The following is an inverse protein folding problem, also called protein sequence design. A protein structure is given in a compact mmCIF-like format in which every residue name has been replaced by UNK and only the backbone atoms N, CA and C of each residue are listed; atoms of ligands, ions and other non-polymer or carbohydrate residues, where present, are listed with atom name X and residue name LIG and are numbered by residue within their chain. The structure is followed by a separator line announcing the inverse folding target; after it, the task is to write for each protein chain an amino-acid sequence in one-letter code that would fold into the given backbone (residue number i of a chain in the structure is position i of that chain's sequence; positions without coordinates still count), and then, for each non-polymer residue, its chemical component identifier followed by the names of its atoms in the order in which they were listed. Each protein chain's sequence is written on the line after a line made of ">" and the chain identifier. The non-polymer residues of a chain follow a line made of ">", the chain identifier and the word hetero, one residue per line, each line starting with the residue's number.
data_IF_514231045372
#
_entry.id   IF_514231045372
#
_cell.length_a   1.000
_cell.length_b   1.000
_cell.length_c   1.000
_cell.angle_alpha   90.00
_cell.angle_beta   90.00
_cell.angle_gamma   90.00
#
_symmetry.space_group_name_H-M   'P 1'
#
loop_
_entity.id
_entity.type
_entity.pdbx_description
1 polymer ?
#
# COMPACT_ATOMS: atom_id res chain seq x y z
N UNK A 1 -15.78 -12.09 11.03
CA UNK A 1 -15.43 -12.67 10.27
C UNK A 1 -13.86 -12.83 10.67
N UNK A 2 -12.84 -13.64 10.52
CA UNK A 2 -11.32 -13.74 10.72
C UNK A 2 -10.14 -13.03 9.50
N UNK A 3 -9.63 -12.21 10.58
CA UNK A 3 -8.33 -11.66 9.45
C UNK A 3 -7.66 -12.73 8.72
N UNK A 4 -6.71 -12.47 7.71
CA UNK A 4 -6.30 -13.37 7.40
C UNK A 4 -4.78 -13.99 8.22
N UNK A 5 -3.74 -12.62 8.99
CA UNK A 5 -3.15 -13.19 9.75
C UNK A 5 -3.78 -14.29 10.57
N UNK A 6 -5.00 -14.39 11.56
CA UNK A 6 -5.77 -15.27 12.21
C UNK A 6 -6.41 -16.74 11.48
N UNK A 7 -6.44 -16.05 10.34
CA UNK A 7 -6.64 -18.05 9.24
C UNK A 7 -5.53 -18.56 9.39
N UNK A 8 -4.39 -17.96 9.11
CA UNK A 8 -2.73 -18.61 9.56
C UNK A 8 -2.57 -18.78 10.52
N UNK A 9 -2.73 -18.30 11.54
CA UNK A 9 -2.60 -18.50 12.93
C UNK A 9 -3.21 -19.99 12.72
N UNK A 10 -4.57 -19.99 12.75
CA UNK A 10 -5.64 -21.25 12.85
C UNK A 10 -5.00 -22.37 11.79
N UNK A 11 -4.79 -22.15 10.61
CA UNK A 11 -4.09 -22.89 10.14
C UNK A 11 -2.69 -23.62 10.51
N UNK A 12 -1.84 -23.13 11.37
CA UNK A 12 -0.85 -23.50 11.78
C UNK A 12 -1.04 -24.37 12.81
N UNK A 13 -2.02 -23.85 13.86
CA UNK A 13 -2.97 -24.43 14.71
C UNK A 13 -2.99 -25.94 14.58
N UNK A 14 -3.79 -26.02 13.43
CA UNK A 14 -5.10 -27.43 13.22
C UNK A 14 -3.42 -28.18 12.36
N UNK A 15 -2.32 -27.72 11.64
CA UNK A 15 -1.41 -28.57 11.53
C UNK A 15 -0.22 -28.81 12.22
N UNK A 16 -0.55 -28.06 13.33
CA UNK A 16 0.88 -28.54 14.40
C UNK A 16 -0.43 -29.45 15.52
N UNK A 17 -1.42 -29.48 15.51
CA UNK A 17 -2.41 -30.80 15.92
C UNK A 17 -3.11 -30.96 15.16
N UNK A 18 -3.20 -32.26 14.88
CA UNK A 18 -4.30 -32.68 13.47
C UNK A 18 -5.40 -33.81 14.23
N UNK A 19 -5.21 -33.74 15.58
CA UNK A 19 -5.96 -34.58 16.43
C UNK A 19 -7.02 -33.70 16.86
N UNK A 20 -6.81 -32.02 16.88
CA UNK A 20 -8.02 -31.08 17.28
C UNK A 20 -8.65 -31.21 16.35
N UNK A 21 -9.73 -31.60 16.26
CA UNK A 21 -11.28 -31.11 14.67
C UNK A 21 -12.53 -31.27 15.13
N UNK A 22 -12.82 -30.68 14.43
CA UNK A 22 -14.45 -30.60 14.80
C UNK A 22 -14.82 -29.26 15.45
N UNK A 23 -15.67 -29.96 16.85
CA UNK A 23 -16.03 -28.85 18.03
C UNK A 23 -15.17 -28.86 18.16
N UNK A 24 -14.10 -29.17 18.39
CA UNK A 24 -12.65 -28.91 19.53
C UNK A 24 -12.08 -27.55 18.86
N UNK A 25 -11.53 -28.04 17.68
CA UNK A 25 -11.04 -26.68 16.56
C UNK A 25 -12.05 -25.71 16.66
N UNK A 26 -13.18 -25.20 16.53
CA UNK A 26 -14.31 -24.52 16.49
C UNK A 26 -14.14 -24.07 18.12
N UNK A 27 -14.00 -24.56 18.94
CA UNK A 27 -14.00 -23.75 20.71
C UNK A 27 -12.72 -22.89 20.75
N UNK A 28 -11.65 -23.92 19.96
CA UNK A 28 -10.43 -22.78 20.37
C UNK A 28 -10.21 -21.92 19.99
N UNK A 29 -11.06 -22.08 18.37
CA UNK A 29 -10.84 -20.46 17.73
C UNK A 29 -11.52 -19.60 18.03
N UNK A 30 -12.90 -20.10 18.23
CA UNK A 30 -13.64 -18.76 19.24
C UNK A 30 -13.33 -18.27 20.60
N UNK A 31 -12.14 -19.31 21.34
CA UNK A 31 -11.44 -18.23 22.90
C UNK A 31 -10.07 -18.05 22.12
N UNK A 32 -9.66 -18.38 21.33
CA UNK A 32 -8.62 -17.54 20.73
C UNK A 32 -8.55 -16.10 20.09
N UNK A 33 -9.57 -16.08 19.08
CA UNK A 33 -9.72 -14.66 18.36
C UNK A 33 -10.91 -13.89 18.93
N UNK A 34 -11.15 -14.33 19.96
CA UNK A 34 -12.18 -13.59 20.82
C UNK A 34 -13.79 -13.36 20.23
N UNK A 35 -14.54 -14.75 19.68
CA UNK A 35 -15.58 -14.59 18.41
C UNK A 35 -16.89 -14.64 19.61
N UNK A 36 -18.13 -13.84 19.24
CA UNK A 36 -18.89 -13.31 19.83
C UNK A 36 -19.69 -15.17 19.90
N UNK A 37 -19.55 -15.88 18.96
CA UNK A 37 -20.52 -16.92 18.85
C UNK A 37 -19.29 -18.15 18.34
N UNK A 38 -19.50 -19.44 18.53
CA UNK A 38 -19.13 -20.12 17.95
C UNK A 38 -19.25 -20.64 16.55
N UNK A 39 -18.15 -20.14 15.54
CA UNK A 39 -18.18 -20.22 14.08
C UNK A 39 -18.56 -21.31 13.67
N UNK A 40 -19.45 -21.76 12.54
CA UNK A 40 -20.26 -22.71 12.21
C UNK A 40 -19.37 -23.85 11.32
N UNK A 41 -19.87 -25.06 11.13
CA UNK A 41 -18.79 -26.02 10.42
C UNK A 41 -18.04 -25.60 8.93
N UNK A 42 -19.46 -24.94 8.25
CA UNK A 42 -19.02 -24.18 6.62
C UNK A 42 -18.05 -23.02 6.93
N UNK A 43 -18.63 -22.19 8.21
CA UNK A 43 -17.23 -20.90 8.04
C UNK A 43 -15.98 -21.51 8.32
N UNK A 44 -15.39 -22.52 9.17
CA UNK A 44 -14.43 -23.07 9.74
C UNK A 44 -13.41 -23.80 8.30
N UNK A 45 -14.56 -24.70 7.73
CA UNK A 45 -13.91 -25.02 6.61
C UNK A 45 -13.66 -23.88 5.47
N UNK A 46 -14.34 -23.05 5.22
CA UNK A 46 -14.29 -21.92 4.34
C UNK A 46 -12.47 -21.48 4.84
N UNK A 47 -12.30 -21.26 6.24
CA UNK A 47 -10.92 -20.80 6.47
C UNK A 47 -9.92 -21.48 6.34
N UNK A 48 -10.00 -23.01 6.63
CA UNK A 48 -9.00 -24.25 6.69
C UNK A 48 -8.75 -24.03 5.14
N UNK A 49 -9.46 -24.05 3.86
CA UNK A 49 -9.18 -23.95 2.75
C UNK A 49 -8.88 -22.28 1.87
N UNK A 50 -8.79 -21.54 2.51
CA UNK A 50 -8.29 -20.28 2.65
C UNK A 50 -6.63 -20.35 2.44
N UNK A 51 -5.93 -20.03 0.87
CA UNK A 51 -4.49 -20.34 1.12
C UNK A 51 -3.59 -18.84 1.47
N UNK A 52 -2.97 -19.37 1.81
CA UNK A 52 -2.00 -17.93 2.56
C UNK A 52 -1.20 -17.58 1.72
N UNK A 53 -1.14 -16.55 1.40
CA UNK A 53 -0.95 -15.79 0.26
C UNK A 53 -0.39 -14.35 1.24
N UNK A 54 1.77 -14.58 1.59
CA UNK A 54 1.92 -13.77 2.60
C UNK A 54 2.17 -12.17 1.41
N UNK A 55 1.97 -12.06 0.69
CA UNK A 55 1.63 -11.19 -0.10
C UNK A 55 0.70 -9.99 0.33
N UNK A 56 -0.69 -10.25 1.45
CA UNK A 56 -1.61 -9.66 1.55
C UNK A 56 -1.40 -8.93 2.49
N UNK A 57 -1.98 -7.86 3.06
CA UNK A 57 -1.99 -7.00 4.47
C UNK A 57 -2.56 -7.98 5.89
N UNK A 58 -2.41 -8.37 6.47
CA UNK A 58 -2.30 -9.52 7.80
C UNK A 58 -3.58 -9.08 8.64
N UNK A 59 -3.83 -7.76 8.25
CA UNK A 59 -5.48 -7.23 9.44
C UNK A 59 -6.29 -7.65 8.39
N UNK A 60 -6.46 -8.31 7.14
CA UNK A 60 -7.87 -7.96 5.65
C UNK A 60 -8.37 -9.12 6.03
N UNK A 61 -9.90 -9.07 6.16
CA UNK A 61 -10.47 -10.06 6.61
C UNK A 61 -10.77 -11.03 4.73
N UNK A 62 -10.51 -10.26 3.67
CA UNK A 62 -11.48 -10.53 2.65
C UNK A 62 -9.98 -11.02 1.85
N UNK A 63 -9.72 -12.64 0.87
CA UNK A 63 -8.54 -12.26 0.13
C UNK A 63 -9.39 -12.33 -1.87
N UNK A 64 -10.32 -11.77 -1.85
CA UNK A 64 -10.83 -11.01 -2.76
C UNK A 64 -9.88 -10.79 -4.20
N UNK A 65 -9.38 -11.75 -4.78
CA UNK A 65 -8.67 -11.35 -5.65
C UNK A 65 -9.09 -9.86 -6.64
N UNK A 66 -8.13 -9.62 -7.14
CA UNK A 66 -8.26 -8.02 -7.81
C UNK A 66 -9.05 -8.52 -9.34
N UNK A 67 -9.97 -7.42 -9.68
CA UNK A 67 -10.06 -7.59 -11.03
C UNK A 67 -9.53 -7.97 -12.22
N UNK A 68 -8.84 -7.93 -11.86
CA UNK A 68 -7.61 -7.53 -12.87
C UNK A 68 -6.25 -8.17 -12.15
N UNK A 69 -5.69 -9.34 -11.52
CA UNK A 69 -4.65 -9.13 -11.12
C UNK A 69 -3.13 -8.66 -12.23
N UNK A 70 -3.25 -8.89 -13.46
CA UNK A 70 -2.27 -8.51 -14.50
C UNK A 70 -2.22 -7.34 -14.46
N UNK A 71 -2.90 -5.84 -14.41
CA UNK A 71 -2.81 -4.57 -14.50
C UNK A 71 -2.35 -4.19 -13.33
N UNK A 72 -2.86 -4.89 -12.11
CA UNK A 72 -2.17 -4.72 -10.54
C UNK A 72 -1.10 -4.81 -10.61
N UNK A 73 0.07 -6.42 -10.97
CA UNK A 73 0.87 -6.69 -11.07
C UNK A 73 1.97 -5.50 -12.27
N UNK A 74 1.67 -4.92 -13.10
CA UNK A 74 2.32 -4.17 -14.21
C UNK A 74 2.78 -2.81 -13.21
N UNK A 75 1.36 -2.65 -12.43
CA UNK A 75 1.38 -1.19 -12.03
C UNK A 75 2.27 -0.90 -10.59
N UNK A 76 2.04 -2.48 -9.95
CA UNK A 76 3.49 -2.36 -8.25
C UNK A 76 4.42 -2.74 -9.09
N UNK A 77 4.63 -3.00 -10.17
CA UNK A 77 6.30 -3.48 -10.71
C UNK A 77 6.22 -1.69 -11.12
N UNK A 78 5.96 -1.15 -11.49
CA UNK A 78 6.34 0.13 -11.99
C UNK A 78 6.13 1.62 -10.37
N UNK A 79 5.49 0.86 -9.61
CA UNK A 79 5.88 1.65 -8.06
C UNK A 79 7.07 1.23 -7.78
N UNK A 80 7.38 -0.03 -7.86
CA UNK A 80 8.77 -0.52 -7.41
C UNK A 80 9.99 0.09 -7.68
N UNK A 81 9.88 0.76 -9.50
CA UNK A 81 10.89 0.83 -10.29
C UNK A 81 10.94 2.80 -9.15
N UNK A 82 9.85 2.74 -9.19
CA UNK A 82 10.08 4.83 -9.21
C UNK A 82 10.59 4.64 -7.51
N UNK A 83 10.27 3.76 -6.61
CA UNK A 83 11.06 3.87 -5.29
C UNK A 83 12.61 3.84 -5.46
N UNK A 84 12.64 2.53 -6.09
CA UNK A 84 14.29 2.52 -6.38
C UNK A 84 15.02 3.69 -7.41
N UNK A 85 14.39 4.30 -8.20
CA UNK A 85 14.79 5.72 -8.40
C UNK A 85 14.74 6.74 -7.80
N UNK A 86 14.49 6.34 -6.52
CA UNK A 86 13.57 7.67 -5.56
C UNK A 86 12.96 8.73 -6.16
N UNK A 87 12.11 8.92 -6.85
CA UNK A 87 11.32 9.59 -8.15
C UNK A 87 10.59 9.83 -7.45
N UNK A 88 9.87 10.69 -6.85
CA UNK A 88 8.42 10.72 -5.96
C UNK A 88 7.12 11.30 -6.47
N UNK A 89 7.63 10.62 -7.92
CA UNK A 89 6.52 10.40 -8.91
C UNK A 89 5.07 9.76 -8.44
N UNK A 90 5.10 8.86 -7.63
CA UNK A 90 4.47 7.50 -7.14
C UNK A 90 3.15 8.02 -6.56
N UNK A 91 2.65 9.16 -6.93
CA UNK A 91 1.21 9.93 -5.60
C UNK A 91 0.12 9.12 -6.81
N UNK A 92 -1.09 9.68 -5.76
CA UNK A 92 -2.49 8.83 -5.93
C UNK A 92 -2.88 9.22 -7.83
N UNK A 93 -2.81 10.89 -7.92
CA UNK A 93 -3.14 10.92 -9.56
C UNK A 93 -2.20 10.31 -10.24
N UNK A 94 -0.68 10.39 -9.87
CA UNK A 94 -0.13 9.17 -10.89
C UNK A 94 -0.30 8.06 -11.27
N UNK A 95 -0.56 7.43 -9.97
CA UNK A 95 -1.06 6.09 -9.96
C UNK A 95 -1.88 5.74 -10.74
N UNK A 96 -3.00 6.58 -10.71
CA UNK A 96 -4.55 6.28 -11.38
C UNK A 96 -4.12 6.84 -12.70
N UNK A 97 -3.41 7.55 -13.33
CA UNK A 97 -2.92 8.06 -14.57
C UNK A 97 -2.32 6.79 -15.19
N UNK A 98 -1.51 6.19 -14.58
CA UNK A 98 -0.21 4.80 -14.88
C UNK A 98 -1.42 3.63 -15.11
N UNK A 99 -2.36 3.55 -14.55
CA UNK A 99 -3.08 2.47 -14.52
C UNK A 99 -4.21 2.21 -15.69
N UNK A 100 -4.41 3.74 -16.04
CA UNK A 100 -5.31 3.85 -17.32
C UNK A 100 -4.40 3.66 -18.33
N UNK A 101 -3.11 4.28 -18.69
CA UNK A 101 -2.40 3.72 -19.64
C UNK A 101 -1.44 2.26 -19.78
N UNK A 102 -1.85 1.52 -18.74
CA UNK A 102 -1.87 -0.05 -18.84
C UNK A 102 -3.06 -0.53 -19.15
N UNK A 103 -3.82 0.27 -18.74
CA UNK A 103 -5.39 -0.79 -19.03
C UNK A 103 -5.05 -0.53 -20.54
N UNK A 104 -4.88 0.30 -21.37
CA UNK A 104 -5.23 1.27 -22.76
C UNK A 104 -4.33 0.30 -23.49
N UNK A 105 -3.15 0.04 -22.80
CA UNK A 105 -2.23 -0.99 -23.68
C UNK A 105 -2.57 -2.48 -23.74
N UNK A 106 -3.11 -2.93 -22.66
CA UNK A 106 -3.81 -4.41 -22.25
C UNK A 106 -4.45 -4.62 -23.33
N UNK A 107 -5.57 -3.36 -23.85
CA UNK A 107 -6.74 -3.49 -24.33
C UNK A 107 -6.05 -3.97 -26.09
N UNK A 108 -5.25 -2.91 -26.33
CA UNK A 108 -4.83 -2.23 -27.45
C UNK A 108 -3.85 -4.11 -27.86
N UNK A 109 -2.71 -4.59 -27.07
CA UNK A 109 -2.45 -5.59 -27.73
C UNK A 109 -3.04 -7.45 -27.33
N UNK A 110 -4.09 -7.22 -27.08
CA UNK A 110 -5.51 -8.02 -26.75
C UNK A 110 -4.39 -9.60 -26.27
N UNK A 111 -3.64 -9.07 -24.65
CA UNK A 111 -3.07 -9.86 -24.35
C UNK A 111 -3.78 -10.59 -22.76
N UNK A 112 -5.40 -10.47 -23.08
CA UNK A 112 -6.23 -10.86 -22.05
C UNK A 112 -7.51 -11.85 -22.56
N UNK A 113 -7.25 -12.38 -22.13
CA UNK A 113 -9.09 -13.99 -22.43
C UNK A 113 -10.13 -12.52 -22.39
N UNK A 114 -11.07 -13.39 -23.10
CA UNK A 114 -12.47 -12.40 -23.33
C UNK A 114 -12.72 -12.31 -21.99
N UNK A 115 -12.99 -12.79 -20.96
CA UNK A 115 -13.43 -12.16 -19.87
C UNK A 115 -12.64 -11.15 -19.03
N UNK A 116 -11.34 -11.28 -18.99
CA UNK A 116 -10.64 -10.14 -18.68
C UNK A 116 -10.74 -9.00 -19.34
N UNK A 117 -11.35 -8.64 -20.82
CA UNK A 117 -11.40 -7.68 -21.77
C UNK A 117 -12.41 -6.97 -20.74
N UNK A 118 -13.82 -7.86 -20.85
CA UNK A 118 -14.83 -7.27 -20.24
C UNK A 118 -15.03 -6.47 -18.65
N UNK A 119 -14.00 -7.27 -17.90
CA UNK A 119 -13.74 -6.60 -16.44
C UNK A 119 -12.52 -5.61 -16.28
N UNK A 120 -12.08 -5.20 -17.26
CA UNK A 120 -10.98 -4.06 -18.17
C UNK A 120 -11.40 -2.98 -18.61
N UNK A 121 -12.86 -3.48 -19.40
CA UNK A 121 -13.67 -2.17 -19.99
C UNK A 121 -14.30 -1.78 -19.37
N UNK A 122 -14.67 -2.21 -17.89
CA UNK A 122 -15.69 -1.66 -17.27
C UNK A 122 -14.99 -1.16 -15.61
N UNK A 123 -13.72 -1.69 -15.84
CA UNK A 123 -12.79 -0.89 -14.61
C UNK A 123 -12.07 0.34 -14.58
N UNK A 124 -13.31 1.29 -13.61
CA UNK A 124 -12.92 2.22 -13.11
C UNK A 124 -11.96 2.54 -11.82
N UNK A 125 -10.38 3.78 -12.08
CA UNK A 125 -9.68 3.87 -11.60
C UNK A 125 -10.41 5.13 -10.50
N UNK A 126 -11.45 4.54 -9.41
CA UNK A 126 -11.81 5.59 -8.49
C UNK A 126 -10.43 5.91 -7.48
N UNK A 127 -11.10 7.49 -6.58
CA UNK A 127 -10.32 7.31 -5.17
C UNK A 127 -10.94 5.75 -4.33
N UNK A 128 -11.62 5.29 -4.28
CA UNK A 128 -12.28 3.89 -3.55
C UNK A 128 -11.09 2.62 -4.23
N UNK A 129 -10.96 2.90 -5.61
CA UNK A 129 -10.39 1.68 -6.41
C UNK A 129 -8.99 1.86 -5.82
N UNK A 130 -8.31 3.53 -5.83
CA UNK A 130 -6.71 3.46 -5.74
C UNK A 130 -6.73 3.50 -4.12
N UNK A 131 -7.62 3.76 -3.14
CA UNK A 131 -7.48 3.35 -1.52
C UNK A 131 -7.04 1.32 -1.54
N UNK A 132 -8.39 0.78 -1.97
CA UNK A 132 -8.14 -0.54 -1.98
C UNK A 132 -7.11 -0.88 -2.56
N UNK A 133 -6.56 -0.50 -3.62
CA UNK A 133 -5.12 -1.33 -4.16
C UNK A 133 -4.03 -0.58 -3.60
N UNK A 134 -4.23 1.05 -3.24
CA UNK A 134 -2.85 0.82 -1.78
C UNK A 134 -3.14 0.36 -0.59
N UNK A 135 -4.12 -0.28 0.04
CA UNK A 135 -4.50 -1.11 1.06
C UNK A 135 -4.12 -2.65 0.85
N UNK A 136 -4.19 -3.32 -0.40
CA UNK A 136 -3.87 -4.91 -0.67
C UNK A 136 -2.54 -4.84 -1.00
N UNK A 137 -1.89 -4.05 -1.58
CA UNK A 137 -0.21 -3.71 -1.17
C UNK A 137 0.59 -3.23 -0.19
N UNK A 138 0.40 -2.75 0.99
CA UNK A 138 0.65 -2.22 1.64
C UNK A 138 1.00 -0.83 1.27
N UNK A 139 0.83 0.14 0.51
CA UNK A 139 1.30 0.88 -0.09
C UNK A 139 0.86 2.14 0.77
N UNK A 140 2.38 2.65 1.46
CA UNK A 140 2.15 4.18 2.25
C UNK A 140 2.06 5.40 1.86
N UNK A 141 1.37 5.96 1.98
CA UNK A 141 2.10 8.03 1.33
C UNK A 141 3.10 8.28 2.27
N UNK A 142 4.30 8.25 1.48
CA UNK A 142 5.28 8.91 2.25
C UNK A 142 5.46 10.03 1.67
N UNK A 143 5.89 11.29 2.27
CA UNK A 143 5.92 12.99 2.09
C UNK A 143 7.50 12.86 2.01
N UNK A 144 7.62 13.25 0.45
CA UNK A 144 9.28 13.24 0.38
C UNK A 144 9.01 14.37 0.49
N UNK A 145 10.12 14.99 1.60
CA UNK A 145 10.43 16.53 1.55
C UNK A 145 11.81 16.67 0.33
N UNK A 146 11.95 17.64 -0.24
CA UNK A 146 12.71 17.56 -1.53
C UNK A 146 13.77 17.60 -1.48
N UNK A 147 15.00 18.73 -1.59
CA UNK A 147 16.28 18.58 -2.11
C UNK A 147 16.67 18.62 -0.66
N UNK A 148 15.76 18.64 0.02
CA UNK A 148 17.11 18.24 1.89
C UNK A 148 16.93 17.44 2.20
N UNK A 149 16.49 15.76 1.31
CA UNK A 149 16.87 14.39 1.46
C UNK A 149 17.97 14.01 0.90
N UNK A 150 18.24 15.06 -0.62
CA UNK A 150 19.64 14.43 -1.26
C UNK A 150 20.70 15.34 -0.58
N UNK A 151 21.04 16.06 0.31
CA UNK A 151 21.74 16.74 0.82
C UNK A 151 22.78 15.48 1.39
N UNK A 152 24.10 15.45 1.65
CA UNK A 152 24.70 14.85 2.43
C UNK A 152 24.86 15.26 3.87
N UNK A 153 24.96 14.06 4.85
CA UNK A 153 24.68 14.59 6.14
C UNK A 153 25.97 14.96 6.44
N UNK A 154 27.33 15.40 6.29
CA UNK A 154 28.54 15.55 6.13
C UNK A 154 28.70 17.23 5.97
N UNK A 155 28.08 17.85 4.48
CA UNK A 155 27.62 18.95 4.65
C UNK A 155 26.25 19.47 5.11
N UNK A 156 25.49 18.93 5.77
CA UNK A 156 24.06 19.45 5.93
C UNK A 156 24.47 19.80 7.80
N UNK A 157 26.14 18.95 8.36
CA UNK A 157 26.27 19.37 9.56
C UNK A 157 27.51 20.23 9.28
N UNK A 158 27.85 20.56 8.19
CA UNK A 158 28.88 21.37 7.90
C UNK A 158 28.52 23.07 7.51
N UNK A 159 27.15 23.10 7.00
CA UNK A 159 26.07 24.20 6.88
C UNK A 159 25.80 24.92 7.86
N UNK A 160 25.48 23.72 9.27
CA UNK A 160 24.73 23.77 10.09
C UNK A 160 25.67 24.72 11.21
N UNK A 161 27.05 24.73 11.45
CA UNK A 161 28.24 25.04 11.66
C UNK A 161 28.63 26.38 11.32
N UNK A 162 28.62 26.65 10.17
CA UNK A 162 28.87 27.95 9.30
C UNK A 162 27.54 28.71 10.07
N UNK A 163 26.26 28.64 9.58
CA UNK A 163 25.36 29.56 10.09
C UNK A 163 25.14 29.50 11.89
N UNK A 164 25.95 28.84 12.53
CA UNK A 164 26.32 29.16 13.65
C UNK A 164 26.75 29.73 13.91
N UNK A 165 27.93 29.79 13.25
CA UNK A 165 29.00 31.13 12.95
C UNK A 165 28.82 31.92 12.81
N UNK A 166 28.16 31.99 11.86
CA UNK A 166 28.09 33.54 11.33
C UNK A 166 26.84 34.35 12.17
N UNK A 167 25.73 33.42 12.54
CA UNK A 167 24.78 34.33 13.67
C UNK A 167 25.53 34.80 15.53
N UNK A 168 26.21 34.16 15.25
CA UNK A 168 26.52 33.87 17.03
C UNK A 168 26.21 35.30 17.76
N UNK A 169 27.03 36.43 16.97
CA UNK A 169 26.68 38.35 17.56
C UNK A 169 25.10 38.29 17.52
N UNK A 170 24.59 37.53 17.03
CA UNK A 170 22.65 38.39 17.16
C UNK A 170 22.08 37.68 17.68
N UNK A 171 20.65 38.42 18.49
CA UNK A 171 20.50 37.59 19.06
C UNK A 171 19.08 36.90 18.15
N UNK A 172 18.31 36.26 18.71
CA UNK A 172 17.61 35.07 17.94
C UNK A 172 15.98 36.00 17.29
N UNK A 173 16.35 37.15 17.89
CA UNK A 173 15.03 37.98 17.09
C UNK A 173 15.34 38.58 16.10
N UNK A 174 16.65 39.10 16.03
CA UNK A 174 17.28 39.31 14.43
C UNK A 174 17.74 38.39 13.70
N UNK A 175 17.46 37.10 13.84
CA UNK A 175 17.72 36.14 13.23
C UNK A 175 16.66 35.79 11.89
N UNK A 176 16.56 35.95 10.94
CA UNK A 176 15.52 35.82 9.90
C UNK A 176 16.00 34.56 9.07
N UNK A 177 15.27 33.77 8.96
CA UNK A 177 14.78 32.76 7.62
C UNK A 177 14.23 33.25 6.54
N UNK A 178 15.19 33.55 5.29
CA UNK A 178 14.39 34.21 3.95
C UNK A 178 14.45 32.76 2.93
N UNK A 179 13.36 32.43 2.48
CA UNK A 179 13.67 31.40 1.74
C UNK A 179 12.92 31.54 0.36
N UNK A 180 13.21 31.29 -1.09
CA UNK A 180 12.37 31.91 -2.09
C UNK A 180 10.96 31.23 -2.57
N UNK A 181 10.22 32.36 -2.53
CA UNK A 181 8.68 31.92 -2.21
C UNK A 181 8.35 32.27 -3.92
N UNK A 182 8.34 31.19 -4.70
CA UNK A 182 7.75 31.98 -6.16
C UNK A 182 6.34 32.12 -5.84
N UNK A 183 5.67 33.06 -6.29
CA UNK A 183 4.32 33.85 -6.40
C UNK A 183 4.22 33.06 -8.20
N UNK A 184 3.08 32.08 -8.03
CA UNK A 184 2.57 31.76 -9.27
C UNK A 184 1.39 32.63 -9.56
N UNK A 185 1.40 33.44 -11.10
CA UNK A 185 0.01 34.21 -11.14
C UNK A 185 -1.20 33.39 -12.03
N UNK A 186 -2.20 33.52 -11.49
CA UNK A 186 -3.08 32.83 -12.33
C UNK A 186 -3.71 33.29 -12.97
N UNK A 187 -3.20 33.54 -14.68
CA UNK A 187 -4.22 34.43 -15.65
C UNK A 187 -5.14 33.98 -16.13
N UNK A 188 -6.02 34.10 -15.36
CA UNK A 188 -7.61 33.58 -15.56
C UNK A 188 -7.82 34.47 -17.55
N UNK A 189 -7.64 33.27 -18.50
CA UNK A 189 -8.56 33.60 -19.62
C UNK A 189 -9.54 32.78 -19.80
#
# INVERSE_FOLDING_TARGET
>A
MLTIEQKGVLLQHHKDNPHIQGKDLRAWAQSTFDLPHMPAKSTMSGWLKTPNNDSLCPTHKSTQPPACSQLEKLLLDWIQLCEELRVPIATGPTIKTKAQKIKDAMLRCDISTQDDTNKLTKLKFSKGWLYRFQLRHNLKSRRIYGEAASACPLSVENGRQQVLTVTRGYEKRDIFNLDETAFFYCTTE
#
